data_IF_966126124296
#
_entry.id   IF_966126124296
#
_cell.length_a   1.000
_cell.length_b   1.000
_cell.length_c   1.000
_cell.angle_alpha   90.00
_cell.angle_beta   90.00
_cell.angle_gamma   90.00
#
_symmetry.space_group_name_H-M   'P 1'
#
loop_
_entity.id
_entity.type
_entity.pdbx_description
1 polymer ?
#
# COMPACT_ATOMS: atom_id res chain seq x y z
N UNK A 1 5.88 18.35 11.87
CA UNK A 1 5.78 16.79 11.60
C UNK A 1 7.08 16.91 9.94
N UNK A 2 7.65 15.66 9.89
CA UNK A 2 8.68 15.93 8.31
C UNK A 2 7.43 15.40 7.40
N UNK A 3 8.26 16.16 6.26
CA UNK A 3 7.36 16.05 5.39
C UNK A 3 6.89 14.47 4.69
N UNK A 4 8.18 13.47 4.90
CA UNK A 4 7.71 12.12 4.30
C UNK A 4 6.49 11.60 6.16
N UNK A 5 6.71 11.74 6.40
CA UNK A 5 5.39 11.59 7.40
C UNK A 5 4.21 11.87 7.05
N UNK A 6 4.21 13.31 6.64
CA UNK A 6 2.91 14.00 6.42
C UNK A 6 2.14 13.50 5.48
N UNK A 7 2.96 13.06 4.23
CA UNK A 7 2.68 12.06 3.09
C UNK A 7 2.30 10.74 3.40
N UNK A 8 2.93 10.16 4.21
CA UNK A 8 2.15 8.81 4.51
C UNK A 8 0.90 8.59 5.88
N UNK A 9 1.16 9.54 6.67
CA UNK A 9 -0.35 9.83 6.87
C UNK A 9 -1.53 10.55 6.31
N UNK A 10 -1.20 11.87 5.37
CA UNK A 10 -2.22 11.62 4.07
C UNK A 10 -2.46 10.81 4.12
N UNK A 11 -1.60 9.82 2.99
CA UNK A 11 -2.09 8.09 2.83
C UNK A 11 -2.96 7.47 3.36
N UNK A 12 -2.58 7.63 5.17
CA UNK A 12 -3.03 6.47 5.66
C UNK A 12 -4.93 6.89 6.31
N UNK A 13 -4.84 8.54 6.19
CA UNK A 13 -5.99 9.09 6.94
C UNK A 13 -7.03 9.14 5.50
N UNK A 14 -6.41 9.28 4.22
CA UNK A 14 -7.74 8.92 2.63
C UNK A 14 -8.30 7.74 2.52
N UNK A 15 -7.10 6.54 2.94
CA UNK A 15 -7.83 5.27 3.14
C UNK A 15 -8.77 4.95 4.78
N UNK A 16 -8.37 5.48 5.84
CA UNK A 16 -9.35 5.56 7.05
C UNK A 16 -10.71 6.49 6.39
N UNK A 17 -10.87 7.65 5.87
CA UNK A 17 -12.14 8.16 5.33
C UNK A 17 -12.90 7.22 4.17
N UNK A 18 -12.18 6.03 3.29
CA UNK A 18 -12.64 6.28 2.22
C UNK A 18 -12.36 6.84 1.10
N UNK A 19 -11.37 7.85 0.86
CA UNK A 19 -11.33 8.94 0.13
C UNK A 19 -10.69 8.51 -1.14
N UNK A 20 -11.25 7.29 -2.16
CA UNK A 20 -9.92 6.87 -2.89
C UNK A 20 -9.71 7.51 -4.20
N UNK A 21 -10.99 8.16 -4.24
CA UNK A 21 -10.52 9.26 -5.76
C UNK A 21 -9.30 10.06 -5.05
N UNK A 22 -9.47 11.08 -4.36
CA UNK A 22 -7.79 11.94 -3.70
C UNK A 22 -7.11 10.73 -3.10
N UNK A 23 -6.76 9.67 -3.02
CA UNK A 23 -6.18 8.18 -2.62
C UNK A 23 -5.37 8.45 -3.96
N UNK A 24 -5.71 8.66 -5.21
CA UNK A 24 -5.74 8.02 -6.47
C UNK A 24 -4.56 9.19 -6.72
N UNK A 25 -4.96 10.55 -6.53
CA UNK A 25 -4.17 11.96 -7.03
C UNK A 25 -3.04 12.01 -5.94
N UNK A 26 -3.28 11.86 -4.70
CA UNK A 26 -2.35 11.65 -3.33
C UNK A 26 -0.94 11.06 -3.38
N UNK A 27 -1.57 9.61 -4.05
CA UNK A 27 -0.09 8.82 -4.24
C UNK A 27 0.68 8.98 -5.14
N UNK A 28 0.53 9.12 -6.70
CA UNK A 28 1.39 10.06 -6.99
C UNK A 28 1.97 11.27 -6.31
N UNK A 29 1.54 12.23 -5.95
CA UNK A 29 2.30 12.92 -5.47
C UNK A 29 3.20 12.69 -4.40
N UNK A 30 2.97 11.87 -3.78
CA UNK A 30 3.65 11.42 -2.41
C UNK A 30 4.86 10.85 -2.76
N UNK A 31 4.93 9.73 -3.99
CA UNK A 31 6.17 9.03 -4.99
C UNK A 31 6.82 10.16 -5.02
N UNK A 32 6.05 11.20 -5.94
CA UNK A 32 7.07 12.14 -6.22
C UNK A 32 8.22 12.95 -5.66
N UNK A 33 7.46 12.85 -4.39
CA UNK A 33 8.38 13.03 -3.36
C UNK A 33 9.14 12.56 -2.28
N UNK A 34 8.81 12.33 -0.94
CA UNK A 34 9.60 11.46 0.21
C UNK A 34 9.11 10.22 0.27
N UNK A 35 8.25 9.18 -0.47
CA UNK A 35 7.68 8.23 -0.01
C UNK A 35 8.36 7.57 -1.48
N UNK A 36 8.79 6.42 -1.24
CA UNK A 36 8.63 5.14 -2.28
C UNK A 36 7.87 4.10 -2.11
N UNK A 37 7.55 3.75 -3.27
CA UNK A 37 6.93 2.49 -3.55
C UNK A 37 7.32 1.58 -2.19
N UNK A 38 7.61 1.51 -1.63
CA UNK A 38 7.91 0.10 -0.67
C UNK A 38 7.06 1.15 0.63
N UNK A 39 7.77 1.95 0.79
CA UNK A 39 6.83 2.48 2.32
C UNK A 39 5.15 2.77 1.53
N UNK A 40 4.76 3.42 0.64
CA UNK A 40 3.51 3.52 0.40
C UNK A 40 2.83 2.13 0.63
N UNK A 41 3.28 1.20 0.06
CA UNK A 41 2.85 -0.61 0.00
C UNK A 41 2.53 -0.92 1.48
N UNK A 42 3.82 -0.76 2.41
CA UNK A 42 3.93 -0.98 4.13
C UNK A 42 2.70 -0.28 4.37
N UNK A 43 2.54 0.63 4.72
CA UNK A 43 1.42 1.73 5.09
C UNK A 43 -0.13 1.19 4.35
N UNK A 44 -0.49 1.11 3.51
CA UNK A 44 -1.09 -0.05 2.99
C UNK A 44 -1.72 -1.27 3.42
N UNK A 45 -0.63 -2.14 3.28
CA UNK A 45 -0.30 -3.69 4.24
C UNK A 45 -0.66 -3.15 5.60
N UNK A 46 -0.31 -2.47 6.54
CA UNK A 46 -0.68 -2.15 7.88
C UNK A 46 -1.80 -1.76 8.11
N UNK A 47 -2.82 -0.65 6.97
CA UNK A 47 -3.92 -0.55 7.14
C UNK A 47 -5.40 -1.46 7.36
N UNK A 48 -4.82 -2.62 6.60
CA UNK A 48 -5.81 -4.02 6.86
C UNK A 48 -5.91 -4.33 8.43
N UNK A 49 -5.22 -4.25 8.89
CA UNK A 49 -5.04 -4.63 10.81
C UNK A 49 -5.96 -3.73 11.37
N UNK A 50 -6.15 -2.07 10.97
CA UNK A 50 -7.15 -0.88 11.28
C UNK A 50 -8.01 -0.87 11.28
N UNK A 51 -8.29 -1.24 9.69
CA UNK A 51 -9.77 -0.85 8.90
C UNK A 51 -10.74 -2.09 8.06
N UNK A 52 -9.61 -3.02 8.35
CA UNK A 52 -10.27 -4.34 7.68
C UNK A 52 -9.80 -4.40 5.89
N UNK A 53 -9.99 -5.81 5.85
CA UNK A 53 -9.78 -6.37 4.18
C UNK A 53 -10.83 -5.88 2.97
N UNK A 54 -12.10 -5.53 3.35
CA UNK A 54 -12.96 -5.00 2.59
C UNK A 54 -12.92 -3.53 2.34
N UNK A 55 -12.44 -2.66 3.29
CA UNK A 55 -11.85 -1.41 3.45
C UNK A 55 -10.75 -0.66 2.33
N UNK A 56 -9.91 -1.52 2.57
CA UNK A 56 -8.60 -1.98 2.30
C UNK A 56 -8.39 -2.05 0.33
N UNK A 57 -9.23 -3.08 0.16
CA UNK A 57 -9.64 -3.34 -1.15
C UNK A 57 -9.12 -2.73 -2.14
N UNK A 58 -10.03 -1.63 -2.41
CA UNK A 58 -10.09 -1.19 -3.26
C UNK A 58 -8.88 0.00 -3.39
N UNK A 59 -8.03 0.67 -2.49
CA UNK A 59 -6.85 0.94 -2.47
C UNK A 59 -5.62 -0.11 -2.90
N UNK A 60 -5.46 -1.43 -3.24
CA UNK A 60 -4.88 -2.02 -3.63
C UNK A 60 -4.54 -2.43 -5.03
N UNK A 61 -5.64 -2.12 -5.80
CA UNK A 61 -5.79 -2.01 -6.87
C UNK A 61 -5.54 -0.53 -7.34
N UNK A 62 -5.94 0.45 -6.86
CA UNK A 62 -5.11 2.05 -6.99
C UNK A 62 -3.79 2.31 -7.09
N UNK A 63 -3.22 1.84 -6.05
CA UNK A 63 -2.12 1.87 -5.39
C UNK A 63 -1.10 0.57 -7.37
N UNK A 64 -1.34 -0.58 -7.00
CA UNK A 64 -1.07 -1.39 -8.12
C UNK A 64 -0.68 -0.53 -9.52
N UNK A 65 -2.37 -0.17 -9.72
CA UNK A 65 -2.21 1.07 -11.13
C UNK A 65 -1.15 1.93 -11.33
N UNK A 66 -0.93 2.65 -9.93
CA UNK A 66 -0.57 3.77 -9.89
C UNK A 66 1.00 3.41 -10.27
N UNK A 67 1.25 2.41 -9.73
CA UNK A 67 2.60 1.87 -9.47
C UNK A 67 3.13 1.56 -10.89
N UNK A 68 2.09 0.72 -11.89
CA UNK A 68 2.48 -0.27 -13.03
C UNK A 68 2.33 1.06 -13.69
N UNK A 69 1.75 1.99 -13.77
CA UNK A 69 1.80 3.80 -14.62
C UNK A 69 2.97 4.11 -14.69
N UNK A 70 3.94 4.04 -13.56
CA UNK A 70 5.39 4.64 -13.42
C UNK A 70 5.94 3.67 -13.79
N UNK A 71 5.78 2.57 -14.05
CA UNK A 71 6.76 1.64 -15.28
C UNK A 71 7.77 0.83 -13.72
N UNK A 72 7.01 0.59 -12.34
CA UNK A 72 7.52 0.27 -11.11
C UNK A 72 7.67 -1.79 -11.16
N UNK A 73 8.68 -2.40 -11.18
CA UNK A 73 8.26 -3.70 -11.73
C UNK A 73 7.89 -3.88 -10.83
N UNK A 74 7.13 -5.14 -10.79
CA UNK A 74 6.22 -5.93 -9.72
C UNK A 74 7.22 -7.37 -9.60
N UNK A 75 6.98 -8.21 -8.10
CA UNK A 75 7.05 -7.65 -6.96
C UNK A 75 8.42 -6.11 -6.94
N UNK A 76 7.59 -5.55 -6.24
CA UNK A 76 9.33 -4.77 -5.30
C UNK A 76 10.22 -5.30 -4.77
N UNK A 77 11.46 -4.89 -4.58
CA UNK A 77 11.76 -5.56 -3.86
C UNK A 77 11.44 -5.79 -2.47
N UNK A 78 11.58 -6.93 -1.79
CA UNK A 78 11.55 -7.00 -0.42
C UNK A 78 12.60 -6.74 0.38
N UNK A 79 12.69 -5.57 0.99
CA UNK A 79 13.88 -4.54 1.70
C UNK A 79 13.74 -5.36 3.81
N UNK A 80 13.46 -6.93 3.55
CA UNK A 80 12.99 -7.52 4.72
C UNK A 80 14.77 -7.58 5.31
N UNK A 81 14.83 -6.63 6.77
CA UNK A 81 16.20 -6.62 7.65
C UNK A 81 15.48 -7.66 9.05
N UNK A 82 13.89 -8.22 8.63
CA UNK A 82 13.57 -8.21 10.50
C UNK A 82 12.96 -9.23 10.27
N UNK A 83 13.02 -10.41 11.12
CA UNK A 83 11.66 -11.47 11.06
C UNK A 83 10.25 -11.84 11.53
N UNK A 84 10.07 -10.34 12.17
CA UNK A 84 8.72 -10.16 11.89
C UNK A 84 7.72 -10.14 10.91
N UNK A 85 8.59 -9.11 9.83
CA UNK A 85 7.97 -9.38 8.08
C UNK A 85 8.10 -10.18 7.42
N UNK A 86 8.65 -11.17 7.65
CA UNK A 86 8.77 -12.80 7.23
C UNK A 86 7.06 -13.37 7.28
N UNK A 87 6.46 -12.47 8.59
CA UNK A 87 5.03 -13.29 8.72
C UNK A 87 4.19 -12.22 8.46
N UNK A 88 4.36 -11.00 7.81
CA UNK A 88 3.21 -10.20 7.11
C UNK A 88 3.18 -10.23 6.32
N UNK A 89 4.31 -10.75 5.23
CA UNK A 89 4.71 -11.12 3.59
C UNK A 89 3.94 -12.39 3.48
N UNK A 90 4.26 -12.99 4.34
CA UNK A 90 3.06 -14.48 4.46
C UNK A 90 1.82 -14.37 4.25
N UNK A 91 1.30 -13.63 5.32
CA UNK A 91 -0.16 -13.33 5.55
C UNK A 91 -0.10 -12.60 4.30
N UNK A 92 -0.03 -11.74 3.76
CA UNK A 92 -0.13 -10.74 2.06
C UNK A 92 -0.15 -12.21 1.29
N UNK A 93 0.78 -12.70 1.15
CA UNK A 93 0.99 -13.69 0.18
C UNK A 93 -0.30 -14.70 0.08
N UNK A 94 -0.28 -15.16 1.21
CA UNK A 94 -1.34 -15.75 1.51
C UNK A 94 -3.12 -15.43 1.35
N UNK A 95 -3.25 -14.09 1.37
CA UNK A 95 -4.52 -13.34 0.90
C UNK A 95 -4.49 -13.20 -0.66
N UNK A 96 -3.38 -12.89 -1.40
CA UNK A 96 -3.23 -12.78 -2.55
C UNK A 96 -3.39 -14.46 -3.39
N UNK A 97 -2.97 -15.17 -2.74
CA UNK A 97 -2.97 -16.25 -3.03
C UNK A 97 -4.52 -17.29 -3.16
N UNK A 98 -5.63 -16.65 -2.37
CA UNK A 98 -6.52 -17.15 -2.00
C UNK A 98 -7.43 -16.16 -2.61
N UNK A 99 -7.13 -15.27 -2.84
CA UNK A 99 -8.09 -14.46 -3.88
C UNK A 99 -7.92 -14.63 -5.56
N UNK A 100 -6.65 -15.07 -5.61
CA UNK A 100 -6.73 -16.08 -7.02
C UNK A 100 -7.35 -17.14 -7.27
N UNK A 101 -7.44 -17.95 -6.64
CA UNK A 101 -7.86 -19.10 -6.01
C UNK A 101 -9.70 -19.02 -6.24
N UNK A 102 -10.06 -17.80 -6.37
CA UNK A 102 -11.63 -17.42 -6.15
C UNK A 102 -12.71 -16.84 -7.25
N UNK A 103 -11.71 -16.83 -8.56
CA UNK A 103 -11.78 -16.68 -10.33
C UNK A 103 -11.73 -18.01 -11.03
#
# INVERSE_FOLDING_TARGET
>A
MPDRTKMLSTLAYLMGIQGIDEYKVMLPVALDNCVSPVEAKEVLYQAVDYLGLGRVFPFFKATNDVLAARGVEMPLPGQATTTMDKIVLKKVKRLKSAYLDLK
#
